data_IF_970767158971
#
_entry.id   IF_970767158971
#
_cell.length_a   1.000
_cell.length_b   1.000
_cell.length_c   1.000
_cell.angle_alpha   90.00
_cell.angle_beta   90.00
_cell.angle_gamma   90.00
#
_symmetry.space_group_name_H-M   'P 1'
#
loop_
_entity.id
_entity.type
_entity.pdbx_description
1 polymer ?
#
# COMPACT_ATOMS: atom_id res chain seq x y z
N UNK A 1 -6.42 -9.26 11.80
CA UNK A 1 -6.26 -7.97 11.01
C UNK A 1 -5.57 -6.84 12.29
N UNK A 2 -4.08 -6.84 12.67
CA UNK A 2 -3.61 -6.53 14.03
C UNK A 2 -3.85 -5.36 14.31
N UNK A 3 -4.69 -4.80 14.52
CA UNK A 3 -4.95 -3.11 14.76
C UNK A 3 -4.98 -3.15 16.06
N UNK A 4 -3.90 -2.75 16.81
CA UNK A 4 -4.16 -2.74 18.39
C UNK A 4 -4.13 -1.37 18.47
N UNK A 5 -5.49 -1.08 19.68
CA UNK A 5 -6.13 0.16 20.12
C UNK A 5 -4.96 0.85 20.43
N UNK A 6 -5.11 2.55 20.42
CA UNK A 6 -4.21 3.46 22.03
C UNK A 6 -4.56 3.25 22.89
N UNK A 7 -5.16 2.67 23.20
CA UNK A 7 -6.42 3.26 24.61
C UNK A 7 -7.08 1.99 25.77
N UNK A 8 -6.20 1.16 25.23
CA UNK A 8 -7.01 0.03 26.20
C UNK A 8 -6.10 -0.91 27.13
N UNK A 9 -4.34 -0.81 26.35
CA UNK A 9 -3.92 -1.74 27.48
C UNK A 9 -2.11 -0.72 28.16
N UNK A 10 -1.74 -0.81 29.57
CA UNK A 10 -0.80 -0.18 29.87
C UNK A 10 0.13 -0.80 29.46
N UNK A 11 0.11 -1.59 28.71
CA UNK A 11 1.40 -2.64 28.05
C UNK A 11 1.61 -2.01 26.95
N UNK A 12 0.85 -1.34 25.81
CA UNK A 12 0.99 -1.10 24.70
C UNK A 12 2.16 -0.27 23.99
N UNK A 13 3.45 -1.20 23.81
CA UNK A 13 4.64 -1.09 23.19
C UNK A 13 5.02 -2.07 21.47
N UNK A 14 4.06 -2.72 21.25
CA UNK A 14 4.07 -3.66 20.27
C UNK A 14 3.09 -3.61 19.52
N UNK A 15 3.19 -2.64 18.22
CA UNK A 15 2.19 -2.72 17.06
C UNK A 15 2.71 -1.16 16.19
N UNK A 16 2.19 -2.00 15.38
CA UNK A 16 2.44 -1.08 13.74
C UNK A 16 1.18 -1.19 12.92
N UNK A 17 1.28 -0.27 12.02
CA UNK A 17 0.37 -0.42 10.96
C UNK A 17 0.98 -1.76 9.60
N UNK A 18 -0.23 -2.75 10.06
CA UNK A 18 0.34 -3.80 8.69
C UNK A 18 0.55 -3.31 6.92
N UNK A 19 -0.30 -2.17 6.95
CA UNK A 19 -0.05 -1.47 5.29
C UNK A 19 0.95 -0.73 5.16
N UNK A 20 1.63 -0.12 6.32
CA UNK A 20 2.70 0.44 6.37
C UNK A 20 3.79 -0.30 6.49
N UNK A 21 3.84 -1.41 7.36
CA UNK A 21 5.10 -2.16 7.49
C UNK A 21 5.47 -2.71 6.53
N UNK A 22 4.57 -3.22 5.33
CA UNK A 22 4.35 -4.05 4.15
C UNK A 22 5.35 -3.26 3.27
N UNK A 23 4.65 -1.86 3.05
CA UNK A 23 5.48 -1.04 2.10
C UNK A 23 7.09 -0.27 2.34
N UNK A 24 7.05 -0.39 3.66
CA UNK A 24 8.83 -0.32 5.04
C UNK A 24 9.26 -1.06 4.39
N UNK A 25 8.84 -2.34 4.00
CA UNK A 25 9.78 -3.51 4.25
C UNK A 25 10.10 -3.64 2.75
N UNK A 26 9.05 -3.38 1.46
CA UNK A 26 9.31 -3.09 0.11
C UNK A 26 10.57 -1.99 -0.24
N UNK A 27 10.24 -1.05 0.83
CA UNK A 27 11.61 -0.01 0.74
C UNK A 27 10.68 1.25 0.51
N UNK A 28 9.56 1.18 0.53
CA UNK A 28 8.10 2.60 -0.04
C UNK A 28 8.34 3.31 1.29
N UNK A 29 8.32 4.52 1.69
CA UNK A 29 7.89 5.11 2.58
C UNK A 29 6.64 5.99 2.18
N UNK A 30 5.98 6.43 2.89
CA UNK A 30 4.45 7.18 2.69
C UNK A 30 4.39 8.70 3.36
N UNK A 31 4.10 9.25 2.07
CA UNK A 31 3.94 10.74 2.25
C UNK A 31 2.45 11.13 2.10
N UNK A 32 1.74 11.97 3.20
CA UNK A 32 0.89 12.84 3.46
C UNK A 32 0.57 14.36 2.97
N UNK A 33 0.17 14.60 1.78
CA UNK A 33 0.03 15.80 1.87
C UNK A 33 -0.66 16.95 2.73
N UNK A 34 -1.48 16.65 2.93
CA UNK A 34 -2.37 17.61 3.95
C UNK A 34 -1.58 17.94 5.50
N UNK A 35 -1.87 19.50 5.87
CA UNK A 35 -0.87 20.18 6.97
C UNK A 35 -2.47 19.69 8.13
N UNK A 36 -2.54 18.37 8.26
CA UNK A 36 -3.61 17.82 9.43
C UNK A 36 -2.06 17.78 10.26
N UNK A 37 -2.45 18.49 11.79
CA UNK A 37 -1.65 18.27 12.36
C UNK A 37 -1.49 16.98 12.69
N UNK A 38 -0.37 16.14 11.98
CA UNK A 38 -0.11 14.40 12.23
C UNK A 38 -0.34 13.90 13.85
N UNK A 39 -1.30 14.82 14.86
CA UNK A 39 -1.32 14.20 15.74
C UNK A 39 -2.11 12.70 15.99
N UNK A 40 -1.52 11.49 16.02
CA UNK A 40 -2.02 10.70 16.53
C UNK A 40 -3.08 9.62 15.82
N UNK A 41 -3.70 10.10 14.74
CA UNK A 41 -4.46 9.11 14.10
C UNK A 41 -4.20 8.78 12.77
N UNK A 42 -3.83 7.71 12.92
CA UNK A 42 -2.92 6.31 11.90
C UNK A 42 -3.90 5.91 10.82
N UNK A 43 -5.70 6.33 11.30
CA UNK A 43 -6.74 5.96 10.42
C UNK A 43 -6.67 6.90 8.82
N UNK A 44 -5.96 7.99 9.15
CA UNK A 44 -5.75 8.92 8.27
C UNK A 44 -5.27 8.32 6.97
N UNK A 45 -4.12 7.25 6.93
CA UNK A 45 -3.85 6.18 5.99
C UNK A 45 -5.22 5.30 5.17
N UNK A 46 -5.93 5.17 5.60
CA UNK A 46 -7.35 4.07 5.49
C UNK A 46 -8.04 5.38 4.19
N UNK A 47 -7.87 6.96 5.04
CA UNK A 47 -9.23 8.00 4.21
C UNK A 47 -8.61 8.76 3.67
N UNK A 48 -7.59 9.07 3.80
CA UNK A 48 -6.57 10.15 3.11
C UNK A 48 -5.58 9.73 1.63
N UNK A 49 -5.55 10.69 0.85
CA UNK A 49 -4.93 10.65 -0.32
C UNK A 49 -3.32 10.45 -0.24
N UNK A 50 -2.75 9.47 -0.73
CA UNK A 50 -1.09 9.41 -0.22
C UNK A 50 -0.10 9.96 -1.22
N UNK A 51 0.63 9.77 -1.18
CA UNK A 51 2.26 9.29 -2.30
C UNK A 51 3.25 8.72 -1.87
N UNK A 52 3.75 7.71 -2.59
CA UNK A 52 4.97 6.71 -2.78
C UNK A 52 6.31 7.76 -2.05
N UNK A 53 7.13 7.39 -1.84
CA UNK A 53 8.26 7.54 -1.48
C UNK A 53 9.13 6.94 -1.58
N UNK A 54 10.62 6.57 -2.07
CA UNK A 54 12.04 5.71 -1.88
C UNK A 54 13.03 6.87 -1.95
N UNK A 55 14.03 6.27 -0.75
CA UNK A 55 14.64 6.84 -0.86
C UNK A 55 14.98 8.50 -0.38
N UNK A 56 15.20 9.04 -1.10
CA UNK A 56 15.33 10.51 -1.41
C UNK A 56 13.91 11.05 -2.30
N UNK A 57 13.83 9.99 -3.74
CA UNK A 57 12.51 9.88 -4.48
C UNK A 57 11.13 10.50 -3.94
N UNK A 58 9.87 11.11 -4.31
CA UNK A 58 9.17 11.21 -4.18
C UNK A 58 8.21 10.52 -5.40
N UNK A 59 7.08 9.88 -5.63
CA UNK A 59 6.47 9.53 -6.79
C UNK A 59 5.54 11.25 -7.02
N UNK A 60 5.01 11.48 -8.11
CA UNK A 60 4.01 12.74 -8.35
C UNK A 60 2.72 11.67 -8.99
N UNK A 61 2.81 10.49 -8.13
CA UNK A 61 1.20 9.88 -8.31
C UNK A 61 0.51 9.86 -6.55
N UNK A 62 -0.54 10.16 -6.72
CA UNK A 62 -1.46 10.14 -5.49
C UNK A 62 -2.24 8.79 -5.70
N UNK A 63 -2.36 8.26 -4.55
CA UNK A 63 -2.83 7.05 -4.43
C UNK A 63 -4.49 7.33 -3.59
N UNK A 64 -5.47 6.80 -3.71
CA UNK A 64 -6.66 6.84 -3.05
C UNK A 64 -6.36 7.01 -1.32
N UNK A 65 -5.75 6.24 -1.17
CA UNK A 65 -5.08 5.30 0.57
C UNK A 65 -4.58 4.57 0.18
N UNK A 66 -3.81 4.11 1.67
CA UNK A 66 -2.81 3.31 1.89
C UNK A 66 -2.94 1.54 1.19
N UNK A 67 -4.11 1.53 0.88
CA UNK A 67 -4.63 0.11 0.77
C UNK A 67 -4.85 -0.03 -0.87
N UNK A 68 -4.93 0.91 -1.78
CA UNK A 68 -4.46 1.23 -2.73
C UNK A 68 -3.52 1.39 -3.28
N UNK A 69 -2.35 2.07 -2.66
CA UNK A 69 -1.05 2.13 -2.75
C UNK A 69 -0.14 0.66 -2.57
N UNK A 70 -0.68 -0.33 -1.44
CA UNK A 70 -0.12 -1.47 -1.56
C UNK A 70 -0.66 -2.31 -2.76
N UNK A 71 -2.21 -2.62 -2.76
CA UNK A 71 -2.49 -3.13 -3.92
C UNK A 71 -1.38 -3.10 -5.11
N UNK A 72 -1.24 -1.96 -5.71
CA UNK A 72 -0.46 -1.28 -6.61
C UNK A 72 1.12 -2.44 -6.56
N UNK A 73 1.42 -1.92 -5.54
CA UNK A 73 3.07 -2.20 -4.98
C UNK A 73 2.96 -4.00 -5.27
N UNK A 74 1.92 -4.72 -4.22
CA UNK A 74 1.84 -6.50 -4.76
C UNK A 74 1.77 -6.84 -5.78
N UNK A 75 0.75 -5.94 -6.41
CA UNK A 75 0.91 -5.50 -7.91
C UNK A 75 1.99 -6.10 -8.75
N UNK A 76 2.39 -4.77 -8.78
CA UNK A 76 4.25 -4.71 -9.07
C UNK A 76 5.26 -5.92 -8.71
N UNK A 77 4.99 -6.62 -7.83
CA UNK A 77 6.31 -7.48 -7.12
C UNK A 77 6.22 -8.72 -7.71
N UNK A 78 4.51 -8.68 -7.93
CA UNK A 78 4.14 -10.08 -9.06
C UNK A 78 3.99 -10.16 -10.16
N UNK A 79 3.88 -8.80 -10.95
CA UNK A 79 4.20 -8.60 -12.06
C UNK A 79 5.78 -8.47 -12.97
N UNK A 80 6.33 -7.85 -11.80
CA UNK A 80 7.80 -7.21 -12.14
C UNK A 80 8.44 -7.98 -13.07
N UNK A 81 8.86 -9.32 -13.25
CA UNK A 81 9.40 -10.20 -14.27
C UNK A 81 8.85 -9.82 -15.60
N UNK A 82 7.58 -10.05 -15.94
CA UNK A 82 6.19 -9.66 -17.05
C UNK A 82 6.53 -8.46 -17.69
N UNK A 83 6.81 -7.26 -16.59
CA UNK A 83 6.62 -6.05 -16.65
C UNK A 83 8.23 -5.36 -17.67
N UNK A 84 9.53 -6.08 -17.32
CA UNK A 84 10.80 -5.87 -17.63
C UNK A 84 10.33 -6.22 -19.30
N UNK A 85 9.56 -6.28 -19.92
CA UNK A 85 9.52 -7.06 -21.15
C UNK A 85 8.73 -5.96 -22.02
N UNK A 86 8.04 -5.39 -21.26
CA UNK A 86 6.99 -3.99 -21.88
C UNK A 86 7.69 -3.06 -21.73
N UNK A 87 8.49 -2.32 -22.42
CA UNK A 87 9.25 -1.33 -23.14
C UNK A 87 8.49 -0.39 -23.26
N UNK A 88 6.82 -0.20 -22.81
CA UNK A 88 6.35 1.17 -23.12
C UNK A 88 6.78 2.72 -23.08
N UNK A 89 7.21 3.06 -23.98
CA UNK A 89 7.85 4.37 -23.71
C UNK A 89 6.54 5.09 -23.02
N UNK A 90 6.54 4.82 -21.42
CA UNK A 90 5.79 5.56 -20.41
C UNK A 90 6.16 7.41 -20.02
N UNK A 91 5.46 8.16 -20.81
CA UNK A 91 6.16 8.95 -20.06
C UNK A 91 6.38 9.85 -19.38
N UNK A 92 7.61 10.46 -19.46
CA UNK A 92 8.39 11.09 -17.80
C UNK A 92 7.49 11.21 -16.77
N UNK A 93 7.23 10.11 -16.07
CA UNK A 93 6.55 10.30 -14.77
C UNK A 93 7.33 11.53 -13.77
N UNK A 94 6.98 12.66 -13.20
CA UNK A 94 7.52 12.99 -12.47
C UNK A 94 7.95 13.06 -10.80
N UNK A 95 9.26 12.29 -10.96
CA UNK A 95 9.61 11.81 -9.95
C UNK A 95 10.44 12.63 -9.25
N UNK A 96 9.74 13.61 -8.62
CA UNK A 96 10.38 15.02 -7.91
C UNK A 96 11.61 14.53 -6.50
N UNK A 97 12.49 15.31 -6.44
CA UNK A 97 13.32 14.86 -5.39
C UNK A 97 12.20 15.52 -3.93
N UNK A 98 12.26 14.74 -2.90
CA UNK A 98 11.94 14.82 -1.66
C UNK A 98 12.68 16.70 -1.32
N UNK A 99 11.68 18.21 -1.26
CA UNK A 99 11.89 18.71 0.22
C UNK A 99 12.45 18.39 1.05
N UNK A 100 13.22 19.52 2.22
CA UNK A 100 13.27 19.12 3.38
C UNK A 100 11.98 19.08 4.23
N UNK A 101 11.42 19.48 4.11
CA UNK A 101 10.49 19.61 4.29
C UNK A 101 9.12 18.72 4.11
N UNK A 102 9.51 18.05 3.35
CA UNK A 102 8.33 16.77 2.80
C UNK A 102 9.57 15.59 3.71
N UNK A 103 10.93 15.17 3.44
CA UNK A 103 11.86 14.30 4.36
C UNK A 103 11.33 14.14 5.46
N UNK A 104 11.18 15.08 6.65
CA UNK A 104 10.49 15.44 7.69
C UNK A 104 9.35 14.59 7.54
N UNK A 105 8.42 15.00 7.08
CA UNK A 105 6.74 14.38 7.13
C UNK A 105 7.02 13.26 6.86
N UNK A 106 7.75 12.60 6.10
CA UNK A 106 7.69 11.32 5.83
C UNK A 106 8.72 10.71 6.94
N UNK A 107 9.85 11.31 7.64
CA UNK A 107 10.20 10.83 9.28
C UNK A 107 9.25 10.60 10.14
N UNK A 108 8.48 11.79 10.36
CA UNK A 108 7.58 12.14 11.25
C UNK A 108 6.61 11.32 11.75
N UNK A 109 5.86 10.69 10.39
CA UNK A 109 4.96 9.60 9.68
C UNK A 109 5.63 8.39 10.10
N UNK A 110 6.89 7.88 9.81
CA UNK A 110 7.46 6.63 10.05
C UNK A 110 7.44 6.79 11.21
N UNK A 111 8.06 7.70 12.57
CA UNK A 111 8.01 7.72 13.51
C UNK A 111 6.49 6.84 14.19
N UNK A 112 5.77 8.11 14.05
CA UNK A 112 4.39 7.73 14.78
C UNK A 112 3.67 6.36 14.52
N UNK A 113 4.39 5.70 13.34
CA UNK A 113 3.23 4.37 12.77
C UNK A 113 4.86 3.38 13.42
N UNK A 114 5.14 3.50 14.03
CA UNK A 114 6.95 2.49 14.10
C UNK A 114 6.78 3.11 15.45
N UNK A 115 6.56 1.47 16.44
CA UNK A 115 7.06 1.38 17.85
C UNK A 115 7.72 0.01 17.45
N UNK A 116 7.98 -0.67 16.66
CA UNK A 116 9.01 -1.30 16.37
C UNK A 116 8.88 -2.27 15.26
N UNK A 117 10.51 -1.46 14.30
CA UNK A 117 10.51 -1.70 13.10
C UNK A 117 11.62 -3.17 13.01
N UNK A 118 12.17 -4.21 14.21
CA UNK A 118 12.67 -4.72 14.03
C UNK A 118 11.61 -5.73 14.14
N UNK A 119 11.06 -5.66 14.81
CA UNK A 119 9.53 -6.76 14.20
C UNK A 119 8.58 -6.83 12.93
N UNK A 120 8.30 -5.72 12.63
CA UNK A 120 8.07 -5.74 10.96
C UNK A 120 8.74 -6.12 10.09
N UNK A 121 10.15 -6.04 10.07
CA UNK A 121 10.97 -6.71 9.36
C UNK A 121 11.01 -8.29 9.48
N UNK A 122 11.15 -8.82 10.95
CA UNK A 122 11.36 -10.28 11.20
C UNK A 122 9.89 -10.85 10.43
N UNK A 123 8.63 -10.34 10.94
CA UNK A 123 7.44 -10.48 10.46
C UNK A 123 7.28 -10.87 8.69
N UNK A 124 8.06 -9.74 8.05
CA UNK A 124 7.71 -9.97 6.93
C UNK A 124 8.87 -9.87 5.93
N UNK A 125 10.18 -10.30 6.67
CA UNK A 125 11.30 -11.19 6.27
C UNK A 125 11.61 -11.71 5.30
N UNK A 126 10.08 -12.86 4.60
CA UNK A 126 10.33 -13.29 3.37
C UNK A 126 10.05 -12.55 2.27
N UNK A 127 9.25 -11.40 2.51
CA UNK A 127 8.96 -10.44 1.36
C UNK A 127 10.15 -9.75 0.79
N UNK A 128 11.15 -9.35 1.90
CA UNK A 128 12.70 -8.66 1.18
C UNK A 128 13.45 -9.62 0.45
N UNK A 129 13.53 -10.85 0.92
CA UNK A 129 13.94 -11.86 0.34
C UNK A 129 14.04 -12.23 -1.35
N UNK A 130 12.18 -12.08 -1.62
CA UNK A 130 12.21 -11.62 -2.65
C UNK A 130 12.33 -10.80 -3.64
N UNK A 131 12.30 -9.91 -3.55
CA UNK A 131 12.99 -8.55 -3.93
C UNK A 131 14.62 -8.47 -4.22
N UNK A 132 15.56 -8.72 -3.17
CA UNK A 132 17.01 -8.69 -3.48
C UNK A 132 17.02 -10.00 -4.48
N UNK A 133 16.82 -10.84 -4.86
CA UNK A 133 17.13 -12.07 -6.06
C UNK A 133 16.43 -11.75 -7.03
N UNK A 134 15.12 -10.86 -7.42
CA UNK A 134 14.60 -10.72 -8.48
C UNK A 134 14.91 -9.38 -9.00
N UNK A 135 14.64 -8.31 -8.76
CA UNK A 135 14.94 -6.77 -9.67
C UNK A 135 15.20 -5.42 -8.80
N UNK A 136 16.02 -5.15 -9.49
CA UNK A 136 16.31 -3.95 -9.32
C UNK A 136 15.23 -2.81 -9.79
N UNK A 137 14.72 -2.35 -8.03
CA UNK A 137 13.36 -1.17 -8.21
C UNK A 137 13.84 -0.26 -9.48
N UNK A 138 12.80 0.52 -10.53
CA UNK A 138 12.65 1.13 -11.72
C UNK A 138 11.09 2.19 -11.25
N UNK A 139 11.55 3.54 -10.77
CA UNK A 139 9.96 4.30 -11.09
C UNK A 139 9.19 4.17 -12.23
N UNK A 140 9.92 3.89 -13.67
CA UNK A 140 9.87 3.95 -14.84
C UNK A 140 8.70 2.60 -14.93
N UNK A 141 9.10 1.24 -14.17
CA UNK A 141 8.45 -0.01 -14.85
C UNK A 141 7.22 0.08 -13.34
N UNK A 142 7.26 0.79 -12.51
CA UNK A 142 6.19 0.94 -11.39
C UNK A 142 5.18 1.90 -11.55
N UNK A 143 5.54 3.02 -13.01
CA UNK A 143 4.49 3.91 -13.27
C UNK A 143 4.08 2.79 -14.12
N UNK A 144 4.87 2.08 -15.32
CA UNK A 144 3.78 0.96 -16.01
C UNK A 144 2.92 -0.21 -15.20
N UNK A 145 3.05 -0.65 -14.40
CA UNK A 145 2.60 -1.56 -12.76
C UNK A 145 1.47 -0.36 -12.63
N UNK A 146 1.40 1.00 -12.23
CA UNK A 146 -0.05 1.39 -11.92
C UNK A 146 -0.85 1.37 -13.14
N UNK A 147 -0.97 1.50 -14.03
CA UNK A 147 -1.61 1.53 -15.27
C UNK A 147 -2.22 0.23 -15.59
N UNK A 148 -1.23 -1.31 -15.22
CA UNK A 148 -1.74 -2.33 -15.94
C UNK A 148 -2.48 -2.93 -15.06
N UNK A 149 -1.98 -2.26 -13.29
CA UNK A 149 -3.30 -2.76 -12.26
C UNK A 149 -4.46 -2.11 -12.42
N UNK A 150 -4.73 -0.83 -13.06
CA UNK A 150 -5.79 -0.48 -13.03
C UNK A 150 -6.69 -0.87 -14.17
N UNK A 151 -6.13 -1.55 -15.32
CA UNK A 151 -6.38 -2.29 -16.25
C UNK A 151 -6.59 -3.77 -15.79
N UNK A 152 -6.09 -3.80 -15.06
CA UNK A 152 -6.43 -5.41 -13.95
C UNK A 152 -7.69 -5.36 -13.08
N UNK A 153 -7.37 -4.48 -12.82
CA UNK A 153 -9.01 -4.38 -11.83
C UNK A 153 -9.89 -4.22 -12.16
N UNK A 154 -10.05 -3.12 -13.41
CA UNK A 154 -11.23 -3.05 -14.05
C UNK A 154 -11.87 -4.03 -14.56
N UNK A 155 -10.92 -4.87 -15.35
CA UNK A 155 -11.24 -6.16 -15.77
C UNK A 155 -11.68 -7.43 -14.75
N UNK A 156 -11.02 -7.61 -13.68
CA UNK A 156 -11.87 -8.32 -13.34
C UNK A 156 -12.77 -7.54 -12.09
N UNK A 157 -13.00 -6.97 -12.34
CA UNK A 157 -14.55 -6.35 -11.35
C UNK A 157 -15.56 -6.51 -12.74
N UNK A 158 -15.43 -6.39 -13.95
CA UNK A 158 -16.32 -6.71 -15.05
C UNK A 158 -16.54 -8.23 -15.07
N UNK A 159 -15.69 -9.13 -14.85
CA UNK A 159 -15.48 -10.22 -14.84
C UNK A 159 -16.62 -10.72 -13.07
N UNK A 160 -16.09 -10.47 -12.30
CA UNK A 160 -16.84 -10.38 -10.78
C UNK A 160 -18.05 -10.15 -11.02
N UNK A 161 -18.47 -9.18 -11.89
CA UNK A 161 -20.07 -8.78 -12.16
C UNK A 161 -20.57 -9.69 -13.19
N UNK A 162 -20.29 -10.26 -14.17
CA UNK A 162 -20.52 -11.16 -14.81
C UNK A 162 -20.64 -12.68 -14.42
N UNK A 163 -20.03 -13.04 -13.38
CA UNK A 163 -19.85 -14.25 -12.28
C UNK A 163 -20.75 -13.58 -11.38
N UNK A 164 -21.55 -13.22 -10.71
CA UNK A 164 -22.51 -12.47 -10.12
C UNK A 164 -23.50 -13.57 -10.16
N UNK A 165 -24.48 -13.29 -11.27
CA UNK A 165 -25.70 -14.25 -11.89
C UNK A 165 -25.02 -16.07 -11.36
N UNK A 166 -24.28 -16.36 -11.85
CA UNK A 166 -23.72 -17.73 -11.59
C UNK A 166 -23.57 -17.89 -10.69
N UNK A 167 -22.81 -17.61 -9.62
CA UNK A 167 -23.13 -17.87 -8.05
C UNK A 167 -24.03 -17.96 -6.98
N UNK A 168 -24.77 -16.85 -8.14
CA UNK A 168 -26.29 -16.93 -7.49
C UNK A 168 -27.55 -18.16 -8.00
N UNK A 169 -27.01 -18.05 -8.97
CA UNK A 169 -27.75 -19.64 -9.38
C UNK A 169 -27.32 -20.78 -9.27
N UNK A 170 -25.92 -21.17 -8.59
CA UNK A 170 -25.51 -21.95 -7.88
C UNK A 170 -25.50 -21.80 -6.33
N UNK A 171 -25.70 -21.45 -5.44
CA UNK A 171 -26.19 -20.94 -3.77
C UNK A 171 -24.76 -20.30 -3.53
N UNK A 172 -23.71 -19.99 -4.19
CA UNK A 172 -22.42 -19.79 -4.01
C UNK A 172 -22.35 -18.50 -3.27
N UNK A 173 -23.21 -17.78 -2.84
CA UNK A 173 -24.14 -16.63 -2.31
C UNK A 173 -24.56 -16.39 -1.33
N UNK A 174 -23.87 -16.65 0.03
CA UNK A 174 -24.65 -16.31 1.36
C UNK A 174 -25.05 -15.21 1.65
N UNK A 175 -26.45 -15.18 1.65
CA UNK A 175 -26.75 -14.05 2.64
C UNK A 175 -26.56 -13.94 4.22
N UNK A 176 -25.94 -12.86 4.24
CA UNK A 176 -25.35 -12.90 5.73
C UNK A 176 -27.11 -12.17 6.33
N UNK A 177 -27.45 -12.42 7.08
CA UNK A 177 -28.65 -12.28 8.27
C UNK A 177 -27.88 -11.61 9.21
N UNK A 178 -27.94 -10.19 9.36
CA UNK A 178 -27.65 -9.22 9.88
C UNK A 178 -28.98 -9.83 11.60
N UNK A 179 -28.65 -10.53 12.06
CA UNK A 179 -28.86 -10.61 13.52
C UNK A 179 -29.14 -9.02 14.11
N UNK A 180 -30.11 -8.45 13.91
CA UNK A 180 -30.43 -7.18 14.89
C UNK A 180 -30.00 -7.68 16.22
N UNK A 181 -29.86 -8.30 17.70
CA UNK A 181 -29.49 -8.25 18.53
C UNK A 181 -29.19 -6.90 19.18
N UNK A 182 -30.59 -6.78 19.58
CA UNK A 182 -31.48 -5.79 21.00
C UNK A 182 -30.44 -6.01 22.05
#
# INVERSE_FOLDING_TARGET
MYWFSQDQASDELLGFNICWARLHVLGYDVYLAQDNNCDSDASLLLTEPLRLARGTELLDHEFVNILHAIQVVHFYCWKASALQSFKVRVGTSKIVELSKSQAEKVSDLKSLLLKDTELAETIFYSLTCRENELHCFDWTNFVAAIAAWEDYAWKLRKEIRSSLAYWRAHQSLYNVQSDKRL
#
